data_IF_469077303478
#
_entry.id   IF_469077303478
#
_cell.length_a   1.000
_cell.length_b   1.000
_cell.length_c   1.000
_cell.angle_alpha   90.00
_cell.angle_beta   90.00
_cell.angle_gamma   90.00
#
_symmetry.space_group_name_H-M   'P 1'
#
loop_
_entity.id
_entity.type
_entity.pdbx_description
1 polymer ?
#
# COMPACT_ATOMS: atom_id res chain seq x y z
N UNK A 1 -1.06 -6.64 -18.89
CA UNK A 1 -0.47 -5.45 -18.78
C UNK A 1 -0.40 -5.41 -17.19
N UNK A 2 0.48 -4.56 -16.66
CA UNK A 2 0.92 -4.46 -15.00
C UNK A 2 0.21 -3.26 -15.40
N UNK A 3 -0.65 -2.90 -13.93
CA UNK A 3 -0.67 -1.82 -13.70
C UNK A 3 0.49 -0.80 -12.95
N UNK A 4 1.10 0.49 -13.26
CA UNK A 4 1.92 1.26 -12.15
C UNK A 4 1.73 1.17 -10.93
N UNK A 5 2.72 0.90 -10.48
CA UNK A 5 2.10 1.74 -8.77
C UNK A 5 1.89 2.66 -7.87
N UNK A 6 1.71 2.46 -7.19
CA UNK A 6 0.82 3.62 -7.07
C UNK A 6 1.42 4.51 -6.16
N UNK A 7 1.66 5.92 -6.16
CA UNK A 7 2.87 6.64 -5.49
C UNK A 7 2.71 6.67 -3.73
N UNK A 8 3.81 7.15 -3.31
CA UNK A 8 3.62 6.39 -2.05
C UNK A 8 2.90 7.59 -1.13
N UNK A 9 2.45 8.54 -1.92
CA UNK A 9 1.15 9.29 -0.75
C UNK A 9 0.10 8.68 -0.67
N UNK A 10 -0.23 8.05 -2.13
CA UNK A 10 -1.42 7.20 -2.03
C UNK A 10 -1.26 5.91 -0.98
N UNK A 11 -0.04 5.44 -0.74
CA UNK A 11 0.26 4.25 0.49
C UNK A 11 -0.12 4.73 1.76
N UNK A 12 0.56 6.05 1.82
CA UNK A 12 0.32 6.72 3.02
C UNK A 12 -1.15 6.86 3.46
N UNK A 13 -2.03 7.70 2.43
CA UNK A 13 -3.33 7.91 2.71
C UNK A 13 -4.40 6.32 2.90
N UNK A 14 -3.86 5.34 2.47
CA UNK A 14 -4.50 3.83 2.26
C UNK A 14 -4.20 3.49 4.03
N UNK A 15 -3.22 4.01 4.51
CA UNK A 15 -2.67 3.64 6.00
C UNK A 15 -3.71 4.14 7.17
N UNK A 16 -3.59 6.00 6.83
CA UNK A 16 -4.17 6.50 7.45
C UNK A 16 -5.78 6.66 7.25
N UNK A 17 -5.89 5.41 6.35
CA UNK A 17 -7.71 5.34 6.03
C UNK A 17 -8.37 6.48 5.43
N UNK A 18 -7.84 7.46 4.96
CA UNK A 18 -7.96 8.68 4.05
C UNK A 18 -8.64 8.23 2.52
N UNK A 19 -8.33 7.03 1.88
CA UNK A 19 -8.93 7.41 0.66
C UNK A 19 -10.07 6.69 0.62
N UNK A 20 -11.02 7.38 -0.63
CA UNK A 20 -12.66 6.84 -1.02
C UNK A 20 -12.68 5.20 -0.58
N UNK A 21 -13.67 5.39 -1.20
CA UNK A 21 -13.87 3.28 -0.77
C UNK A 21 -13.45 2.72 -1.77
N UNK A 22 -13.84 3.06 -2.90
CA UNK A 22 -13.87 3.00 -4.29
C UNK A 22 -12.05 2.77 -4.82
N UNK A 23 -10.76 3.71 -4.41
CA UNK A 23 -9.53 4.02 -3.94
C UNK A 23 -8.89 2.98 -3.24
N UNK A 24 -9.45 2.68 -2.03
CA UNK A 24 -8.93 1.84 -0.89
C UNK A 24 -9.38 0.02 -1.73
N UNK A 25 -10.22 -0.12 -2.04
CA UNK A 25 -10.48 -1.28 -2.45
C UNK A 25 -9.08 -1.66 -3.61
N UNK A 26 -9.47 -0.32 -4.47
CA UNK A 26 -8.48 -0.73 -6.01
C UNK A 26 -6.93 -1.02 -5.19
N UNK A 27 -6.04 -0.27 -4.21
CA UNK A 27 -5.17 -0.48 -4.14
C UNK A 27 -4.78 -1.15 -3.49
N UNK A 28 -5.77 -1.52 -2.10
CA UNK A 28 -5.85 -3.45 -1.60
C UNK A 28 -5.29 -4.15 -2.78
N UNK A 29 -6.43 -4.58 -3.69
CA UNK A 29 -6.27 -5.45 -4.72
C UNK A 29 -4.73 -5.05 -5.48
N UNK A 30 -4.11 -4.27 -5.64
CA UNK A 30 -2.85 -3.97 -6.17
C UNK A 30 -1.53 -4.70 -5.22
N UNK A 31 -1.82 -4.27 -3.80
CA UNK A 31 -0.75 -4.43 -2.87
C UNK A 31 -1.01 -6.13 -2.78
N UNK A 32 -2.29 -6.29 -3.38
CA UNK A 32 -2.09 -8.05 -2.56
C UNK A 32 -1.62 -8.67 -3.76
N UNK A 33 -1.02 -8.19 -5.30
CA UNK A 33 -0.92 -9.05 -5.93
C UNK A 33 0.64 -7.98 -6.18
N UNK A 34 1.18 -7.20 -5.59
CA UNK A 34 2.34 -6.50 -6.21
C UNK A 34 3.48 -6.65 -4.34
N UNK A 35 4.61 -7.30 -4.69
CA UNK A 35 5.12 -7.41 -3.71
C UNK A 35 6.12 -5.97 -2.87
N UNK A 36 6.39 -5.25 -3.93
CA UNK A 36 7.11 -3.75 -3.88
C UNK A 36 6.20 -3.20 -3.29
N UNK A 37 4.68 -3.11 -3.05
CA UNK A 37 3.88 -2.29 -2.76
C UNK A 37 3.83 -2.97 -0.94
N UNK A 38 3.96 -4.12 -1.14
CA UNK A 38 3.77 -4.78 0.34
C UNK A 38 4.74 -4.15 1.01
N UNK A 39 5.83 -4.09 0.57
CA UNK A 39 7.42 -3.43 1.36
C UNK A 39 7.48 -1.79 1.82
N UNK A 40 6.54 -1.50 0.54
CA UNK A 40 6.50 -0.22 0.95
C UNK A 40 5.27 0.37 2.07
N UNK A 41 4.73 -0.72 2.06
CA UNK A 41 3.73 -0.20 3.08
C UNK A 41 4.34 -0.57 4.22
N UNK A 42 4.78 -1.59 4.26
CA UNK A 42 5.49 -2.34 5.10
C UNK A 42 6.55 -1.24 6.39
N UNK A 43 7.36 -0.47 5.18
CA UNK A 43 7.61 0.55 5.45
C UNK A 43 7.45 2.26 6.26
N UNK A 44 6.29 2.24 5.64
CA UNK A 44 5.19 2.99 6.02
C UNK A 44 4.83 3.22 6.88
N UNK A 45 4.36 2.14 7.63
CA UNK A 45 3.77 1.63 8.52
C UNK A 45 4.79 1.56 9.75
N UNK A 46 5.76 1.66 9.84
CA UNK A 46 6.99 1.71 10.81
C UNK A 46 7.71 0.29 11.02
N UNK A 47 6.96 -0.72 10.24
CA UNK A 47 7.01 -1.72 10.64
C UNK A 47 8.03 -2.63 10.48
N UNK A 48 8.93 -2.54 10.26
CA UNK A 48 9.74 -3.20 9.79
C UNK A 48 10.48 -3.95 11.15
N UNK A 49 9.77 -4.24 11.50
CA UNK A 49 10.81 -5.36 12.40
C UNK A 49 9.98 -5.96 12.25
N UNK A 50 10.23 -6.68 12.44
CA UNK A 50 9.88 -7.77 12.78
C UNK A 50 10.27 -8.07 13.26
N UNK A 51 10.45 -8.13 13.39
CA UNK A 51 11.06 -9.09 14.33
C UNK A 51 10.07 -9.91 15.08
N UNK A 52 10.33 -9.75 14.91
CA UNK A 52 10.11 -10.10 15.37
C UNK A 52 10.03 -10.87 15.27
#
# INVERSE_FOLDING_TARGET
MTQPCPPRSQLERLLADQLDPADDAALTRHVEGCPSCQAALQELSGGSTSVS
#
